data_IF_757892512508
#
_entry.id   IF_757892512508
#
_cell.length_a   1.000
_cell.length_b   1.000
_cell.length_c   1.000
_cell.angle_alpha   90.00
_cell.angle_beta   90.00
_cell.angle_gamma   90.00
#
_symmetry.space_group_name_H-M   'P 1'
#
loop_
_entity.id
_entity.type
_entity.pdbx_description
1 polymer ?
#
# COMPACT_ATOMS: atom_id res chain seq x y z
N UNK A 1 -10.30 -1.50 -19.91
CA UNK A 1 -9.19 -1.98 -20.17
C UNK A 1 -8.90 -3.35 -19.99
N UNK A 2 -9.50 -3.75 -18.59
CA UNK A 2 -9.75 -5.61 -18.12
C UNK A 2 -10.94 -6.17 -18.81
N UNK A 3 -11.97 -5.88 -19.22
CA UNK A 3 -13.12 -6.34 -19.80
C UNK A 3 -12.22 -6.88 -21.58
N UNK A 4 -11.88 -5.97 -21.97
CA UNK A 4 -10.77 -6.16 -23.91
C UNK A 4 -9.80 -7.22 -23.34
N UNK A 5 -9.25 -6.90 -22.25
CA UNK A 5 -7.66 -7.90 -21.85
C UNK A 5 -8.55 -9.60 -22.06
N UNK A 6 -9.81 -9.56 -20.91
CA UNK A 6 -10.26 -10.64 -20.80
C UNK A 6 -10.78 -11.57 -22.40
N UNK A 7 -11.70 -10.60 -22.95
CA UNK A 7 -12.08 -11.25 -24.66
C UNK A 7 -10.99 -11.55 -25.22
N UNK A 8 -9.78 -10.55 -25.17
CA UNK A 8 -8.61 -11.08 -26.39
C UNK A 8 -8.27 -12.38 -25.51
N UNK A 9 -8.14 -12.80 -24.52
CA UNK A 9 -7.39 -14.20 -23.90
C UNK A 9 -8.32 -14.99 -24.29
N UNK A 10 -9.93 -15.13 -24.21
CA UNK A 10 -10.60 -15.87 -24.80
C UNK A 10 -10.79 -15.99 -25.93
N UNK A 11 -10.59 -15.30 -26.98
CA UNK A 11 -10.33 -14.81 -27.95
C UNK A 11 -8.83 -15.96 -29.02
N UNK A 12 -7.45 -15.77 -28.05
CA UNK A 12 -7.06 -16.37 -28.08
C UNK A 12 -6.91 -17.82 -28.09
N UNK A 13 -7.33 -17.91 -27.17
CA UNK A 13 -7.98 -20.08 -26.66
C UNK A 13 -8.61 -20.44 -27.50
N UNK A 14 -9.69 -19.43 -28.37
CA UNK A 14 -10.88 -20.48 -28.79
C UNK A 14 -10.08 -20.51 -30.87
N UNK A 15 -9.66 -19.59 -31.11
CA UNK A 15 -9.03 -19.04 -32.60
C UNK A 15 -7.31 -19.13 -32.91
N UNK A 16 -6.84 -19.35 -31.61
CA UNK A 16 -5.49 -19.33 -32.06
C UNK A 16 -4.83 -18.10 -32.63
N UNK A 17 -3.70 -17.94 -32.57
CA UNK A 17 -2.74 -16.31 -33.07
C UNK A 17 -3.04 -15.86 -34.16
N UNK A 18 -3.22 -16.34 -35.14
CA UNK A 18 -3.39 -15.96 -36.62
C UNK A 18 -5.18 -15.33 -36.40
N UNK A 19 -6.01 -15.98 -36.19
CA UNK A 19 -7.11 -15.40 -36.31
C UNK A 19 -7.20 -14.22 -35.19
N UNK A 20 -6.66 -14.23 -34.08
CA UNK A 20 -6.72 -13.80 -32.88
C UNK A 20 -5.77 -11.78 -33.13
N UNK A 21 -4.64 -12.37 -34.06
CA UNK A 21 -3.96 -10.94 -34.53
C UNK A 21 -5.19 -9.92 -35.33
N UNK A 22 -5.86 -10.87 -36.34
CA UNK A 22 -6.15 -10.03 -37.68
C UNK A 22 -7.78 -9.49 -36.82
N UNK A 23 -8.23 -10.02 -35.87
CA UNK A 23 -9.48 -9.41 -35.25
C UNK A 23 -9.55 -7.97 -34.01
N UNK A 24 -7.95 -8.67 -32.97
CA UNK A 24 -7.00 -7.05 -32.59
C UNK A 24 -7.14 -5.59 -33.58
N UNK A 25 -6.75 -6.06 -34.69
CA UNK A 25 -6.04 -5.52 -36.13
C UNK A 25 -7.63 -4.64 -36.40
N UNK A 26 -8.49 -5.53 -36.52
CA UNK A 26 -10.05 -4.78 -36.69
C UNK A 26 -10.36 -3.94 -35.69
N UNK A 27 -10.18 -4.61 -34.49
CA UNK A 27 -10.77 -3.60 -33.26
C UNK A 27 -10.12 -2.48 -33.11
N UNK A 28 -8.72 -2.35 -33.38
CA UNK A 28 -8.16 -1.22 -33.51
C UNK A 28 -7.98 -0.18 -34.71
N UNK A 29 -8.91 -0.41 -35.58
CA UNK A 29 -9.30 0.35 -36.91
C UNK A 29 -10.58 0.48 -36.63
N UNK A 30 -11.25 0.06 -36.23
CA UNK A 30 -12.85 0.41 -35.89
C UNK A 30 -12.64 1.63 -34.58
N UNK A 31 -11.90 1.48 -33.96
CA UNK A 31 -11.57 2.29 -32.89
C UNK A 31 -10.99 3.54 -33.43
N UNK A 32 -10.40 3.88 -34.02
CA UNK A 32 -9.43 5.22 -34.76
C UNK A 32 -10.28 5.64 -35.88
N UNK A 33 -11.25 4.58 -36.71
CA UNK A 33 -12.28 4.89 -37.37
C UNK A 33 -13.22 5.78 -36.89
N UNK A 34 -14.39 5.66 -35.53
CA UNK A 34 -14.61 6.29 -34.65
C UNK A 34 -13.99 6.97 -34.16
N UNK A 35 -13.00 6.55 -33.40
CA UNK A 35 -12.30 7.86 -32.62
C UNK A 35 -12.20 9.26 -33.52
N UNK A 36 -11.76 8.96 -34.95
CA UNK A 36 -11.79 9.99 -35.92
C UNK A 36 -13.57 10.78 -36.35
N UNK A 37 -14.16 9.86 -36.29
CA UNK A 37 -15.44 10.80 -36.61
C UNK A 37 -16.54 11.87 -35.59
N UNK A 38 -15.80 10.58 -34.53
CA UNK A 38 -16.38 11.64 -32.99
C UNK A 38 -15.68 13.22 -32.62
N UNK A 39 -14.88 12.90 -33.34
CA UNK A 39 -13.83 14.13 -33.21
C UNK A 39 -13.52 14.73 -31.55
N UNK A 40 -13.24 13.40 -30.66
CA UNK A 40 -13.59 13.51 -29.14
C UNK A 40 -11.96 14.62 -29.21
N UNK A 41 -12.48 15.84 -28.53
CA UNK A 41 -11.22 16.95 -27.92
C UNK A 41 -11.04 17.36 -26.77
N UNK A 42 -10.27 17.86 -26.03
CA UNK A 42 -10.20 18.47 -24.52
C UNK A 42 -10.32 19.63 -24.83
N UNK A 43 -11.11 20.22 -24.03
CA UNK A 43 -10.91 21.48 -23.73
C UNK A 43 -11.00 21.98 -22.28
N UNK A 44 -10.38 22.77 -21.64
CA UNK A 44 -10.38 23.78 -20.76
C UNK A 44 -11.99 23.49 -19.98
N UNK A 45 -12.95 24.00 -20.66
CA UNK A 45 -14.48 23.55 -19.85
C UNK A 45 -14.96 22.24 -19.64
N UNK A 46 -14.32 21.18 -20.17
CA UNK A 46 -14.36 19.63 -19.84
C UNK A 46 -14.10 19.40 -18.59
N UNK A 47 -13.07 20.26 -17.69
CA UNK A 47 -12.82 19.87 -16.12
C UNK A 47 -13.55 21.04 -15.61
N UNK A 48 -14.55 20.55 -15.32
CA UNK A 48 -15.69 21.19 -14.21
C UNK A 48 -15.13 20.62 -12.27
N UNK A 49 -15.38 21.96 -12.16
CA UNK A 49 -14.80 22.15 -10.78
C UNK A 49 -16.07 21.87 -9.69
N UNK A 50 -16.02 21.30 -8.78
CA UNK A 50 -17.27 20.78 -7.76
C UNK A 50 -17.43 22.15 -7.04
N UNK A 51 -18.91 22.63 -6.94
CA UNK A 51 -19.32 24.15 -6.23
C UNK A 51 -18.90 23.19 -4.74
N UNK A 52 -18.89 22.27 -4.43
CA UNK A 52 -18.59 21.65 -3.03
C UNK A 52 -17.49 21.94 -2.11
N UNK A 53 -16.66 22.34 -3.34
CA UNK A 53 -14.92 22.11 -3.11
C UNK A 53 -14.71 23.27 -1.73
N UNK A 54 -15.27 24.80 -2.20
CA UNK A 54 -15.39 25.62 -1.14
C UNK A 54 -15.45 25.53 0.31
N UNK A 55 -16.76 24.86 0.57
CA UNK A 55 -17.28 24.68 1.60
C UNK A 55 -16.75 22.71 2.36
N UNK A 56 -16.10 22.39 1.40
CA UNK A 56 -14.75 21.24 2.16
C UNK A 56 -13.83 21.93 2.64
N UNK A 57 -13.17 22.78 2.13
CA UNK A 57 -12.17 23.62 2.58
C UNK A 57 -12.04 24.17 3.86
N UNK A 58 -13.25 25.66 3.91
CA UNK A 58 -13.71 26.13 5.42
C UNK A 58 -13.28 24.99 5.88
N UNK A 59 -14.10 23.72 6.03
CA UNK A 59 -14.43 22.76 7.43
C UNK A 59 -13.00 22.62 7.44
N UNK A 60 -12.21 21.84 6.43
CA UNK A 60 -10.55 21.64 6.46
C UNK A 60 -10.35 22.46 7.43
N UNK A 61 -9.99 24.13 7.59
CA UNK A 61 -9.49 25.23 7.90
C UNK A 61 -9.83 25.41 8.70
N UNK A 62 -11.45 24.96 9.52
CA UNK A 62 -12.14 25.28 10.90
C UNK A 62 -11.19 24.28 12.07
N UNK A 63 -11.45 22.80 11.11
CA UNK A 63 -10.50 21.38 12.08
C UNK A 63 -8.97 21.80 11.68
N UNK A 64 -8.52 22.29 11.13
CA UNK A 64 -6.38 22.84 10.89
C UNK A 64 -6.22 23.84 12.30
N UNK A 65 -7.18 25.33 12.07
CA UNK A 65 -7.46 26.22 12.86
C UNK A 65 -8.03 25.72 14.38
N UNK A 66 -8.71 24.26 14.87
CA UNK A 66 -8.45 23.72 16.26
C UNK A 66 -7.28 23.18 16.86
N UNK A 67 -6.87 22.42 15.87
CA UNK A 67 -5.53 21.53 16.45
C UNK A 67 -4.24 22.41 16.54
N UNK A 68 -4.29 24.04 15.92
CA UNK A 68 -3.32 25.02 15.93
C UNK A 68 -3.70 25.73 17.28
N UNK A 69 -5.02 25.89 17.75
CA UNK A 69 -5.29 26.18 19.16
C UNK A 69 -4.91 25.37 20.04
N UNK A 70 -5.14 23.82 20.15
CA UNK A 70 -4.87 22.75 20.72
C UNK A 70 -3.37 23.11 21.05
N UNK A 71 -2.70 23.04 20.12
CA UNK A 71 -1.31 23.36 19.91
C UNK A 71 -0.78 24.30 20.64
N UNK A 72 -1.36 25.77 20.76
CA UNK A 72 -0.96 26.45 21.56
C UNK A 72 -0.99 26.38 22.93
N UNK A 73 -1.96 26.22 23.68
CA UNK A 73 -2.38 25.45 24.81
C UNK A 73 -1.99 24.47 25.19
N UNK A 74 -0.45 24.23 24.66
CA UNK A 74 0.45 23.13 24.97
C UNK A 74 -0.12 21.67 25.07
N UNK A 75 -1.52 21.38 24.63
CA UNK A 75 -1.93 19.99 24.50
C UNK A 75 -1.38 19.30 23.62
N UNK A 76 -1.19 19.40 22.52
CA UNK A 76 -0.18 18.73 21.64
C UNK A 76 1.07 19.18 21.23
N UNK A 77 1.90 18.12 20.67
CA UNK A 77 3.20 18.59 20.90
C UNK A 77 3.13 18.74 19.21
N UNK A 78 4.63 19.50 18.89
CA UNK A 78 4.45 20.06 17.04
C UNK A 78 4.33 18.67 16.45
N UNK A 79 5.13 17.38 16.76
CA UNK A 79 4.94 16.20 15.70
C UNK A 79 3.19 16.10 15.56
N UNK A 80 2.63 15.72 16.41
CA UNK A 80 1.18 15.38 16.43
C UNK A 80 0.63 16.35 15.79
N UNK A 81 0.46 17.75 15.90
CA UNK A 81 0.04 19.04 15.16
C UNK A 81 0.44 18.65 13.59
N UNK A 82 1.32 18.43 13.41
CA UNK A 82 1.74 18.65 11.95
C UNK A 82 1.07 16.86 11.12
N UNK A 83 1.27 15.95 12.45
CA UNK A 83 0.44 15.05 11.71
C UNK A 83 -1.02 14.88 11.38
N UNK A 84 -1.68 15.55 12.52
CA UNK A 84 -3.27 16.12 12.58
C UNK A 84 -3.72 17.04 11.61
N UNK A 85 -2.69 17.85 11.15
CA UNK A 85 -3.11 18.67 9.82
C UNK A 85 -2.31 17.93 8.78
N UNK A 86 -1.69 17.40 8.27
CA UNK A 86 -1.88 16.75 7.44
C UNK A 86 -2.89 15.87 6.76
N UNK A 87 -2.92 14.94 7.71
CA UNK A 87 -4.19 13.97 7.44
C UNK A 87 -5.52 14.31 7.66
N UNK A 88 -5.56 15.82 8.19
CA UNK A 88 -7.27 17.05 7.68
C UNK A 88 -7.22 17.20 6.47
N UNK A 89 -5.48 17.62 5.78
CA UNK A 89 -5.49 18.15 4.11
C UNK A 89 -5.54 16.93 3.17
N UNK A 90 -5.14 15.91 3.97
CA UNK A 90 -5.07 14.46 2.83
C UNK A 90 -6.56 14.04 2.70
N UNK A 91 -7.42 14.38 3.77
CA UNK A 91 -9.36 13.83 3.82
C UNK A 91 -9.48 14.38 3.07
N UNK A 92 -9.63 15.75 3.45
CA UNK A 92 -9.64 16.94 1.88
C UNK A 92 -9.61 16.71 1.23
N UNK A 93 -8.63 16.51 0.39
CA UNK A 93 -8.10 16.36 -0.67
C UNK A 93 -8.96 15.35 -1.58
N UNK A 94 -8.98 14.33 -0.87
CA UNK A 94 -9.95 12.67 -1.08
C UNK A 94 -11.55 12.99 -1.24
N UNK A 95 -12.00 13.97 -0.19
CA UNK A 95 -13.24 14.28 -0.84
C UNK A 95 -13.50 15.05 -1.74
N UNK A 96 -12.83 16.17 -1.87
CA UNK A 96 -12.87 17.14 -3.08
C UNK A 96 -12.78 16.35 -3.97
N UNK A 97 -11.89 14.79 -4.56
CA UNK A 97 -11.20 13.84 -5.50
C UNK A 97 -12.72 13.40 -5.64
N UNK A 98 -13.26 12.57 -4.79
CA UNK A 98 -14.20 11.92 -4.98
C UNK A 98 -16.00 13.09 -5.09
N UNK A 99 -16.00 14.01 -5.17
CA UNK A 99 -16.98 15.11 -5.68
C UNK A 99 -16.62 15.20 -7.01
N UNK A 100 -15.48 15.96 -6.95
CA UNK A 100 -15.32 15.91 -8.63
C UNK A 100 -15.42 14.56 -9.41
N UNK A 101 -14.94 13.32 -9.02
CA UNK A 101 -15.34 11.93 -10.28
C UNK A 101 -17.01 12.18 -10.32
N UNK A 102 -17.67 12.13 -8.81
CA UNK A 102 -19.34 12.47 -9.04
C UNK A 102 -20.20 13.21 -9.76
N UNK A 103 -19.23 14.62 -9.88
CA UNK A 103 -20.32 15.19 -10.92
C UNK A 103 -19.46 15.08 -12.17
N UNK A 104 -18.83 14.64 -12.60
CA UNK A 104 -18.09 14.80 -14.18
C UNK A 104 -19.39 13.71 -15.00
N UNK A 105 -19.24 14.25 -15.75
CA UNK A 105 -20.69 13.54 -16.80
C UNK A 105 -19.64 12.17 -17.89
N UNK A 106 -20.37 11.06 -17.44
CA UNK A 106 -19.97 9.97 -18.68
C UNK A 106 -19.18 10.11 -19.84
N UNK A 107 -20.21 11.33 -20.66
CA UNK A 107 -19.70 11.75 -21.86
C UNK A 107 -18.35 12.62 -22.21
N UNK A 108 -17.71 13.19 -20.35
CA UNK A 108 -17.10 14.16 -20.35
C UNK A 108 -15.90 13.59 -21.54
N UNK A 109 -14.71 14.36 -22.37
CA UNK A 109 -13.72 13.44 -23.04
C UNK A 109 -13.08 13.26 -21.80
N UNK A 110 -12.71 14.26 -20.66
CA UNK A 110 -11.53 13.91 -20.07
C UNK A 110 -12.11 12.58 -19.08
N UNK A 111 -13.37 12.38 -18.66
CA UNK A 111 -13.88 11.37 -17.84
C UNK A 111 -13.50 9.97 -18.63
N UNK A 112 -14.09 10.04 -19.91
CA UNK A 112 -14.09 8.75 -20.89
C UNK A 112 -12.75 8.41 -21.33
N UNK A 113 -11.43 8.79 -21.26
CA UNK A 113 -9.95 8.86 -21.53
C UNK A 113 -9.71 8.28 -20.01
N UNK A 114 -9.74 8.58 -19.26
CA UNK A 114 -9.39 8.14 -17.90
C UNK A 114 -10.11 7.08 -17.55
N UNK A 115 -11.50 7.11 -17.08
CA UNK A 115 -12.26 5.51 -16.94
C UNK A 115 -11.82 4.69 -18.25
N UNK A 116 -11.43 4.31 -19.45
CA UNK A 116 -11.44 3.71 -19.93
C UNK A 116 -9.91 3.20 -19.82
N UNK A 117 -9.31 3.84 -19.29
CA UNK A 117 -7.81 3.56 -19.18
C UNK A 117 -6.62 4.14 -20.38
N UNK A 118 -7.24 4.59 -21.26
CA UNK A 118 -6.77 4.73 -22.70
C UNK A 118 -5.17 5.89 -22.52
N UNK A 119 -6.16 6.92 -21.61
CA UNK A 119 -4.80 7.85 -21.22
C UNK A 119 -5.34 8.85 -19.69
N UNK A 120 -4.54 9.54 -19.03
CA UNK A 120 -4.86 9.86 -17.83
C UNK A 120 -5.38 8.94 -16.40
N UNK A 121 -4.69 9.84 -15.30
CA UNK A 121 -5.29 9.07 -14.04
C UNK A 121 -6.23 10.07 -13.13
N UNK A 122 -6.55 9.63 -12.16
CA UNK A 122 -7.52 10.03 -11.33
C UNK A 122 -6.85 11.55 -10.39
N UNK A 123 -5.83 10.95 -10.45
CA UNK A 123 -4.30 11.90 -9.95
C UNK A 123 -3.80 13.22 -10.44
N UNK A 124 -3.80 13.10 -12.17
CA UNK A 124 -4.05 13.86 -12.78
C UNK A 124 -5.33 14.72 -13.20
N UNK A 125 -6.10 14.36 -13.30
CA UNK A 125 -7.06 14.98 -13.18
C UNK A 125 -8.04 16.08 -12.06
N UNK A 126 -7.72 15.02 -10.61
CA UNK A 126 -7.21 16.02 -9.60
C UNK A 126 -6.84 17.70 -9.33
N UNK A 127 -5.72 17.36 -10.20
CA UNK A 127 -4.43 18.22 -10.92
C UNK A 127 -5.54 19.82 -11.06
N UNK A 128 -6.30 19.36 -12.30
CA UNK A 128 -6.53 20.06 -13.10
C UNK A 128 -7.94 20.54 -12.79
N UNK A 129 -9.23 19.82 -12.33
CA UNK A 129 -10.27 20.30 -11.39
C UNK A 129 -10.31 20.07 -10.35
N UNK A 130 -10.21 19.40 -9.42
CA UNK A 130 -10.05 19.40 -8.04
C UNK A 130 -9.03 20.66 -7.38
N UNK A 131 -8.41 19.81 -6.29
CA UNK A 131 -7.27 20.28 -5.83
C UNK A 131 -5.97 19.80 -5.89
N UNK A 132 -4.83 20.41 -5.98
CA UNK A 132 -3.15 20.02 -6.18
C UNK A 132 -2.77 19.57 -5.10
N UNK A 133 -3.40 19.77 -3.21
CA UNK A 133 -2.93 19.01 -2.39
C UNK A 133 -1.64 19.34 -1.59
N UNK A 134 -1.49 18.32 -1.09
CA UNK A 134 -0.26 18.51 -0.34
C UNK A 134 1.35 18.25 -1.13
N UNK A 135 2.36 19.30 -0.69
CA UNK A 135 3.44 19.30 -1.48
C UNK A 135 4.70 18.77 -0.45
N UNK A 136 5.41 17.62 -1.05
CA UNK A 136 6.92 17.71 -0.01
C UNK A 136 8.40 18.57 -0.86
N UNK A 137 8.69 19.16 0.38
CA UNK A 137 9.75 19.72 0.31
C UNK A 137 11.12 19.12 -0.56
N UNK A 138 11.85 19.90 -0.71
CA UNK A 138 13.20 19.25 -1.26
C UNK A 138 14.31 18.09 -0.37
N UNK A 139 13.42 18.10 0.69
CA UNK A 139 14.21 16.81 1.70
C UNK A 139 13.00 15.30 1.63
N UNK A 140 11.97 15.73 0.97
CA UNK A 140 10.54 14.88 0.99
C UNK A 140 9.86 15.17 2.27
N UNK A 141 10.18 16.17 3.07
CA UNK A 141 8.46 16.19 3.96
C UNK A 141 7.71 16.92 3.78
N UNK A 142 6.71 16.45 4.18
CA UNK A 142 5.38 17.03 3.63
C UNK A 142 5.12 18.71 4.21
N UNK A 143 4.38 19.63 3.24
CA UNK A 143 4.64 20.54 3.62
C UNK A 143 3.09 20.97 4.15
N UNK A 144 3.23 21.30 5.61
CA UNK A 144 1.93 21.78 6.36
C UNK A 144 0.46 22.18 5.54
N UNK A 145 1.13 23.57 4.65
CA UNK A 145 0.36 24.18 3.66
C UNK A 145 -0.21 23.66 2.78
N UNK A 146 -1.04 23.23 2.46
CA UNK A 146 -1.51 22.88 0.96
C UNK A 146 -2.22 23.64 -0.21
N UNK A 147 -1.50 23.60 -1.79
CA UNK A 147 -1.68 24.11 -2.57
C UNK A 147 -3.67 23.53 -2.66
N UNK A 148 -4.29 24.71 -2.44
CA UNK A 148 -6.14 24.91 -2.78
C UNK A 148 -6.32 24.72 -3.83
N UNK A 149 -5.31 25.24 -5.03
CA UNK A 149 -5.92 25.87 -6.32
C UNK A 149 -5.60 24.53 -7.07
N UNK A 150 -6.92 24.54 -8.27
CA UNK A 150 -6.34 23.46 -9.44
C UNK A 150 -5.46 24.32 -10.35
N UNK A 151 -4.94 23.51 -11.91
CA UNK A 151 -4.55 24.16 -12.41
C UNK A 151 -5.65 24.89 -13.64
N UNK A 152 -6.51 24.60 -13.43
CA UNK A 152 -7.84 26.12 -14.23
C UNK A 152 -8.47 26.96 -13.53
N UNK A 153 -7.84 26.95 -12.49
CA UNK A 153 -8.57 27.91 -11.59
C UNK A 153 -6.78 28.92 -11.50
N UNK A 154 -6.41 28.41 -11.91
CA UNK A 154 -4.96 28.68 -11.88
C UNK A 154 -4.09 29.07 -10.24
N UNK A 155 -3.02 28.58 -10.28
CA UNK A 155 -2.28 28.95 -9.10
C UNK A 155 -1.46 30.51 -9.01
N UNK A 156 -1.71 30.52 -7.27
CA UNK A 156 -0.95 32.26 -6.78
C UNK A 156 0.69 31.79 -6.93
N UNK A 157 1.00 33.26 -6.60
CA UNK A 157 2.14 33.14 -6.80
C UNK A 157 3.52 32.04 -5.94
N UNK A 158 2.90 32.14 -4.35
CA UNK A 158 3.27 31.44 -3.61
C UNK A 158 3.43 29.73 -3.68
N UNK A 159 1.87 29.52 -4.04
CA UNK A 159 1.75 28.04 -4.49
C UNK A 159 2.29 27.78 -5.99
N UNK A 160 2.59 28.41 -6.59
CA UNK A 160 3.01 28.31 -7.88
C UNK A 160 4.90 27.70 -7.56
N UNK A 161 5.36 28.99 -6.39
CA UNK A 161 6.66 28.59 -5.99
C UNK A 161 7.04 27.26 -5.19
N UNK A 162 6.26 27.19 -4.44
CA UNK A 162 6.17 25.50 -3.88
C UNK A 162 5.76 24.43 -4.79
N UNK A 163 4.93 24.52 -5.62
CA UNK A 163 5.17 23.24 -6.74
C UNK A 163 6.01 23.19 -7.86
N UNK A 164 6.87 24.36 -7.81
CA UNK A 164 8.47 24.36 -8.29
C UNK A 164 9.33 23.25 -7.95
N UNK A 165 9.32 23.95 -6.79
CA UNK A 165 10.44 22.76 -5.45
C UNK A 165 10.12 20.97 -5.97
N UNK A 166 8.92 20.95 -6.04
CA UNK A 166 8.24 19.43 -6.21
C UNK A 166 9.16 18.96 -7.62
N UNK A 167 8.60 20.00 -8.74
CA UNK A 167 8.49 19.79 -9.78
C UNK A 167 10.28 19.58 -10.46
N UNK A 168 11.23 20.63 -9.55
CA UNK A 168 12.58 20.19 -9.71
C UNK A 168 13.46 19.34 -9.16
N UNK A 169 12.83 19.19 -8.17
CA UNK A 169 13.28 17.95 -7.57
C UNK A 169 13.24 16.26 -8.62
N UNK A 170 11.77 16.46 -8.82
CA UNK A 170 11.74 15.37 -9.98
C UNK A 170 11.90 14.97 -10.90
N UNK A 171 12.44 16.29 -11.95
CA UNK A 171 13.22 16.11 -13.08
C UNK A 171 14.64 15.89 -12.61
N UNK A 172 15.55 16.61 -11.59
CA UNK A 172 16.83 16.17 -11.05
C UNK A 172 16.58 14.52 -10.64
N UNK A 173 15.95 13.96 -9.47
CA UNK A 173 15.73 12.81 -9.56
C UNK A 173 15.66 11.94 -10.53
N UNK A 174 14.46 12.21 -11.67
CA UNK A 174 14.58 11.26 -12.89
C UNK A 174 15.63 11.19 -13.70
N UNK A 175 16.52 12.87 -13.50
CA UNK A 175 18.02 12.38 -14.69
C UNK A 175 18.77 11.20 -14.17
N UNK A 176 18.53 11.40 -13.02
CA UNK A 176 19.83 10.59 -11.88
C UNK A 176 19.55 9.05 -11.48
N UNK A 177 18.35 8.95 -11.69
CA UNK A 177 18.10 7.69 -10.80
C UNK A 177 17.98 6.60 -12.27
N UNK A 178 17.51 7.28 -13.57
CA UNK A 178 17.61 6.87 -14.73
C UNK A 178 19.10 5.92 -14.66
N UNK A 179 20.25 7.04 -14.20
CA UNK A 179 21.49 5.75 -14.51
C UNK A 179 21.30 4.62 -13.30
N UNK A 180 21.10 4.82 -12.52
CA UNK A 180 21.30 3.97 -11.19
C UNK A 180 20.12 2.79 -11.29
N UNK A 181 19.30 2.96 -12.53
CA UNK A 181 18.50 1.94 -12.85
C UNK A 181 19.14 1.26 -13.85
N UNK A 182 19.88 1.71 -14.58
CA UNK A 182 20.58 1.35 -15.69
C UNK A 182 21.68 0.22 -15.48
N UNK A 183 22.21 0.56 -14.52
CA UNK A 183 23.21 0.35 -13.86
C UNK A 183 23.26 -0.99 -12.81
N UNK A 184 21.82 -1.11 -12.42
CA UNK A 184 21.62 -1.99 -11.59
C UNK A 184 20.86 -3.32 -12.80
N UNK A 185 20.35 -2.55 -13.70
CA UNK A 185 19.98 -3.78 -14.91
C UNK A 185 21.19 -4.65 -15.88
N UNK A 186 22.27 -3.95 -15.94
CA UNK A 186 23.74 -4.14 -16.24
C UNK A 186 24.35 -5.27 -15.43
N UNK A 187 24.30 -4.79 -14.08
CA UNK A 187 24.87 -5.79 -12.78
C UNK A 187 24.06 -7.22 -13.00
N UNK A 188 22.76 -6.99 -13.05
CA UNK A 188 21.70 -7.84 -12.60
C UNK A 188 22.33 -8.85 -13.78
N UNK A 189 22.13 -8.70 -14.95
CA UNK A 189 22.42 -9.06 -16.25
C UNK A 189 24.05 -9.72 -16.37
N UNK A 190 24.90 -9.03 -15.89
CA UNK A 190 26.33 -9.67 -15.68
C UNK A 190 26.09 -10.89 -14.91
N UNK A 191 25.00 -10.86 -13.95
CA UNK A 191 25.33 -12.05 -12.45
C UNK A 191 24.42 -13.19 -13.37
N UNK A 192 23.51 -13.06 -13.81
CA UNK A 192 22.68 -14.00 -14.57
C UNK A 192 22.45 -14.60 -16.28
N UNK A 193 23.38 -13.93 -16.76
CA UNK A 193 23.68 -14.23 -18.07
C UNK A 193 24.10 -15.55 -18.32
N UNK A 194 24.39 -16.34 -17.19
CA UNK A 194 24.99 -17.91 -17.36
C UNK A 194 23.47 -19.21 -16.78
N UNK A 195 22.33 -18.38 -16.53
CA UNK A 195 21.10 -18.88 -15.89
C UNK A 195 20.38 -19.40 -17.44
N UNK A 196 20.63 -20.35 -17.77
CA UNK A 196 20.43 -20.94 -19.40
C UNK A 196 19.63 -22.28 -19.17
N UNK A 197 18.32 -22.39 -19.91
CA UNK A 197 17.56 -23.92 -19.74
C UNK A 197 18.57 -24.97 -20.41
N UNK A 198 19.51 -25.91 -19.48
CA UNK A 198 20.32 -26.60 -19.95
C UNK A 198 19.48 -27.93 -20.43
N UNK A 199 18.22 -28.42 -19.46
CA UNK A 199 17.70 -29.94 -19.23
C UNK A 199 16.53 -29.95 -19.25
N UNK A 200 15.85 -30.81 -19.97
CA UNK A 200 14.59 -31.39 -19.78
C UNK A 200 13.82 -31.45 -18.47
N UNK A 201 14.67 -32.54 -17.56
CA UNK A 201 14.28 -32.38 -16.47
C UNK A 201 15.76 -32.78 -15.39
N UNK A 202 15.62 -32.36 -14.18
CA UNK A 202 16.44 -32.63 -13.16
C UNK A 202 16.42 -33.50 -12.36
N UNK A 203 15.02 -34.34 -12.19
CA UNK A 203 14.57 -35.79 -11.20
C UNK A 203 14.54 -34.55 -9.93
N UNK A 204 14.43 -33.70 -9.59
CA UNK A 204 14.16 -33.15 -8.11
C UNK A 204 12.59 -33.47 -7.50
N UNK A 205 12.40 -33.57 -6.13
CA UNK A 205 10.95 -33.81 -5.50
C UNK A 205 10.86 -32.63 -4.21
N UNK A 206 11.88 -32.06 -4.47
CA UNK A 206 12.01 -31.13 -3.52
C UNK A 206 11.26 -29.53 -4.84
N UNK A 207 10.33 -28.70 -3.24
CA UNK A 207 9.76 -27.65 -4.54
C UNK A 207 9.43 -26.71 -3.35
N UNK A 208 8.77 -25.64 -3.27
CA UNK A 208 8.19 -24.82 -2.29
C UNK A 208 6.46 -24.97 -1.90
N UNK A 209 6.12 -24.63 -0.71
CA UNK A 209 4.33 -24.49 -0.61
C UNK A 209 4.17 -23.50 -0.55
N UNK A 210 3.48 -22.94 -1.40
CA UNK A 210 3.07 -21.12 -2.16
C UNK A 210 1.44 -21.23 -1.69
N UNK A 211 1.20 -20.18 -1.41
CA UNK A 211 -0.20 -20.15 -0.47
C UNK A 211 -0.60 -18.70 -1.39
N UNK A 212 -1.95 -17.82 -0.92
CA UNK A 212 -1.74 -16.63 -0.82
C UNK A 212 -1.17 -16.05 -0.20
N UNK A 213 -0.49 -14.56 -0.97
CA UNK A 213 0.22 -13.92 -0.15
C UNK A 213 -0.78 -12.53 0.47
N UNK A 214 -0.63 -12.62 1.93
CA UNK A 214 -1.26 -11.96 2.77
C UNK A 214 -0.53 -11.23 3.41
N UNK A 215 -0.81 -9.69 3.95
CA UNK A 215 -0.34 -8.40 3.99
C UNK A 215 -1.16 -8.05 5.11
N UNK A 216 -1.07 -7.62 6.18
CA UNK A 216 -1.87 -7.24 7.13
C UNK A 216 -3.13 -7.54 7.37
N UNK A 217 -3.09 -8.26 6.58
CA UNK A 217 -4.99 -9.12 6.29
C UNK A 217 -5.39 -8.85 5.02
N UNK A 218 -4.69 -8.34 3.93
CA UNK A 218 -5.37 -8.26 2.81
C UNK A 218 -4.55 -8.98 2.02
N UNK A 219 -5.26 -9.71 0.96
CA UNK A 219 -4.69 -10.37 -0.32
C UNK A 219 -3.52 -9.94 -1.02
N UNK A 220 -2.49 -9.79 -0.86
CA UNK A 220 -1.74 -8.69 -2.25
C UNK A 220 -2.25 -9.48 -3.41
N UNK A 221 -1.50 -10.68 -3.71
CA UNK A 221 -1.24 -11.60 -4.08
C UNK A 221 -2.02 -13.41 -4.27
N UNK A 222 -2.71 -13.43 -5.31
CA UNK A 222 -3.57 -14.99 -5.06
C UNK A 222 -3.13 -15.89 -5.21
N UNK A 223 -3.17 -16.92 -4.97
CA UNK A 223 -2.92 -18.52 -5.45
C UNK A 223 -2.73 -18.44 -6.74
N UNK A 224 -3.96 -18.28 -7.12
CA UNK A 224 -4.12 -18.42 -8.69
C UNK A 224 -3.10 -17.92 -9.94
N UNK A 225 -2.52 -16.54 -9.33
CA UNK A 225 -1.79 -16.15 -10.08
C UNK A 225 -0.35 -16.17 -9.65
N UNK A 226 0.15 -16.63 -8.27
CA UNK A 226 1.66 -17.04 -7.97
C UNK A 226 1.61 -18.68 -8.67
N UNK A 227 0.64 -19.46 -9.06
CA UNK A 227 0.91 -20.96 -9.37
C UNK A 227 0.78 -20.70 -11.28
N UNK A 228 0.36 -19.94 -11.78
CA UNK A 228 0.44 -19.94 -13.25
C UNK A 228 1.75 -20.13 -13.42
N UNK A 229 1.55 -20.93 -14.80
CA UNK A 229 2.97 -21.54 -15.70
C UNK A 229 3.74 -22.10 -14.61
N UNK A 230 3.43 -22.09 -13.53
CA UNK A 230 4.65 -23.33 -12.67
C UNK A 230 4.14 -24.61 -12.92
N UNK A 231 5.19 -25.92 -12.72
CA UNK A 231 4.96 -27.05 -12.66
C UNK A 231 4.78 -27.38 -11.12
N UNK A 232 3.68 -28.47 -11.02
CA UNK A 232 3.54 -29.46 -10.08
C UNK A 232 4.72 -30.02 -9.13
N UNK A 233 5.36 -30.10 -7.80
CA UNK A 233 6.26 -30.59 -7.23
C UNK A 233 5.53 -31.99 -6.92
N UNK A 234 4.31 -32.24 -6.83
CA UNK A 234 3.78 -33.52 -6.15
C UNK A 234 2.61 -33.55 -6.24
N UNK A 235 1.82 -35.06 -6.72
CA UNK A 235 0.59 -35.26 -7.33
C UNK A 235 -0.25 -34.22 -6.46
N UNK A 236 -1.19 -33.54 -7.12
CA UNK A 236 -2.78 -32.95 -6.55
C UNK A 236 -3.40 -33.63 -6.18
N UNK A 237 -4.25 -33.98 -5.23
CA UNK A 237 -4.73 -35.14 -4.59
C UNK A 237 -6.02 -34.07 -3.69
N UNK A 238 -7.58 -34.11 -3.67
CA UNK A 238 -8.36 -33.16 -2.83
C UNK A 238 -9.51 -34.45 -3.10
N UNK A 239 -9.70 -34.73 -1.51
CA UNK A 239 -10.90 -35.34 -0.93
C UNK A 239 -10.52 -36.81 -1.49
N UNK A 240 -9.06 -36.90 -1.73
CA UNK A 240 -8.40 -38.91 -2.28
C UNK A 240 -8.83 -38.93 -4.03
N UNK A 241 -9.51 -37.74 -4.31
CA UNK A 241 -8.68 -37.77 -5.67
C UNK A 241 -7.97 -37.19 -5.89
N UNK A 242 -6.87 -37.99 -7.40
CA UNK A 242 -6.03 -37.33 -8.16
C UNK A 242 -6.58 -36.58 -9.34
N UNK A 243 -6.42 -34.96 -8.68
CA UNK A 243 -6.62 -34.18 -9.82
C UNK A 243 -5.60 -33.52 -11.07
N UNK A 244 -4.48 -33.70 -10.83
CA UNK A 244 -3.09 -33.38 -11.50
C UNK A 244 -1.77 -34.62 -11.20
N UNK A 245 -0.87 -35.26 -11.91
CA UNK A 245 -0.05 -35.39 -11.59
C UNK A 245 1.30 -34.76 -11.45
N UNK A 246 1.93 -35.01 -10.55
CA UNK A 246 3.05 -34.52 -10.61
C UNK A 246 4.02 -34.22 -12.22
N UNK A 247 4.67 -33.21 -12.13
CA UNK A 247 5.20 -32.30 -13.33
C UNK A 247 4.43 -32.18 -14.47
N UNK A 248 3.40 -31.66 -13.65
CA UNK A 248 1.98 -31.16 -14.37
C UNK A 248 2.32 -29.54 -14.78
N UNK A 249 2.06 -28.78 -15.97
CA UNK A 249 2.53 -27.73 -16.20
C UNK A 249 0.60 -26.90 -15.65
N UNK A 250 0.91 -26.01 -14.61
CA UNK A 250 -0.20 -25.34 -14.00
C UNK A 250 -1.01 -24.28 -15.05
N UNK A 251 -1.98 -24.41 -16.00
CA UNK A 251 -2.40 -23.70 -16.90
C UNK A 251 -3.47 -23.47 -16.58
N UNK A 252 -4.23 -22.58 -17.14
CA UNK A 252 -5.48 -21.89 -16.45
C UNK A 252 -6.65 -23.02 -16.35
N UNK A 253 -6.91 -23.87 -17.22
CA UNK A 253 -7.89 -24.92 -16.93
C UNK A 253 -7.71 -25.54 -15.46
N UNK A 254 -6.84 -26.07 -15.01
CA UNK A 254 -5.94 -26.98 -14.00
C UNK A 254 -6.35 -25.17 -12.97
N UNK A 255 -6.21 -23.95 -12.84
CA UNK A 255 -6.45 -22.82 -12.06
C UNK A 255 -7.68 -23.03 -11.54
N UNK A 256 -8.72 -22.92 -12.56
CA UNK A 256 -10.48 -23.05 -12.81
C UNK A 256 -10.43 -23.76 -11.47
N UNK A 257 -9.87 -25.33 -11.74
CA UNK A 257 -10.61 -26.59 -10.90
C UNK A 257 -9.71 -26.02 -9.71
N UNK A 258 -8.34 -25.65 -9.66
CA UNK A 258 -8.11 -25.31 -8.27
C UNK A 258 -8.90 -24.10 -7.43
N UNK A 259 -9.37 -23.65 -7.86
CA UNK A 259 -10.08 -22.37 -7.45
C UNK A 259 -11.58 -22.62 -6.86
N UNK A 260 -12.26 -23.44 -7.68
CA UNK A 260 -13.72 -24.18 -7.52
C UNK A 260 -13.57 -25.06 -6.45
N UNK A 261 -12.52 -26.00 -6.14
CA UNK A 261 -12.17 -26.56 -5.24
C UNK A 261 -11.57 -26.23 -3.86
N UNK A 262 -11.18 -24.37 -4.16
CA UNK A 262 -10.91 -23.53 -3.03
C UNK A 262 -9.81 -24.22 -2.28
N UNK A 263 -8.84 -25.09 -2.93
CA UNK A 263 -7.25 -25.34 -2.42
C UNK A 263 -6.27 -23.97 -2.18
N UNK A 264 -5.95 -24.38 -0.73
CA UNK A 264 -5.13 -22.65 -0.34
C UNK A 264 -3.93 -23.24 -0.46
N UNK A 265 -3.48 -24.13 -0.45
CA UNK A 265 -1.65 -24.47 -0.79
C UNK A 265 -1.34 -25.50 -2.04
N UNK A 266 -0.14 -25.39 -2.32
CA UNK A 266 0.01 -25.99 -3.58
C UNK A 266 1.40 -25.75 -3.57
N UNK A 267 1.75 -27.39 -3.48
CA UNK A 267 3.45 -27.28 -3.69
C UNK A 267 3.88 -27.54 -5.26
N UNK A 268 4.94 -26.54 -5.79
CA UNK A 268 5.03 -26.44 -6.97
C UNK A 268 6.80 -26.49 -6.92
N UNK A 269 7.43 -26.67 -7.79
CA UNK A 269 9.10 -26.80 -8.62
C UNK A 269 9.33 -25.14 -8.64
N UNK A 270 10.61 -24.87 -8.57
CA UNK A 270 10.75 -23.59 -8.61
C UNK A 270 12.57 -23.50 -8.97
N UNK A 271 13.00 -22.87 -9.85
CA UNK A 271 14.44 -22.50 -9.99
C UNK A 271 15.39 -22.77 -8.79
N UNK A 272 14.84 -22.65 -7.63
CA UNK A 272 15.35 -22.25 -6.63
C UNK A 272 15.88 -23.24 -5.99
N UNK A 273 15.23 -24.76 -6.22
CA UNK A 273 15.56 -26.19 -5.81
C UNK A 273 15.58 -26.45 -6.67
N UNK A 274 16.19 -26.53 -8.20
CA UNK A 274 16.73 -27.11 -9.12
C UNK A 274 18.25 -27.82 -9.03
N UNK A 275 18.08 -29.47 -8.97
CA UNK A 275 19.48 -29.35 -8.47
C UNK A 275 20.50 -29.47 -9.48
N UNK A 276 20.53 -28.55 -10.75
CA UNK A 276 21.39 -28.95 -12.21
C UNK A 276 22.51 -27.73 -11.08
N UNK A 277 23.86 -27.76 -11.33
CA UNK A 277 25.29 -27.46 -11.20
C UNK A 277 24.70 -25.82 -12.13
N UNK A 278 24.00 -26.01 -13.38
CA UNK A 278 24.72 -24.72 -14.13
C UNK A 278 23.27 -24.33 -14.81
N UNK A 279 22.41 -23.33 -14.94
CA UNK A 279 21.42 -23.45 -15.09
C UNK A 279 20.19 -23.97 -14.64
N UNK A 280 19.22 -23.91 -15.34
CA UNK A 280 17.92 -24.30 -14.94
C UNK A 280 17.12 -25.50 -15.90
N UNK A 281 16.52 -26.52 -15.42
CA UNK A 281 15.52 -27.27 -15.95
C UNK A 281 14.48 -26.59 -16.78
N UNK A 282 13.45 -27.25 -17.87
CA UNK A 282 12.70 -27.08 -18.45
C UNK A 282 11.10 -27.10 -16.86
N UNK A 283 10.96 -27.81 -16.16
CA UNK A 283 10.16 -28.31 -15.22
C UNK A 283 10.61 -27.15 -14.03
N UNK A 284 11.40 -26.75 -13.95
CA UNK A 284 11.63 -26.19 -12.66
C UNK A 284 11.75 -24.82 -13.11
N UNK A 285 11.58 -24.56 -14.65
CA UNK A 285 11.06 -23.49 -14.88
C UNK A 285 9.45 -23.24 -15.03
N UNK A 286 9.21 -23.74 -16.17
CA UNK A 286 7.75 -23.79 -16.15
C UNK A 286 7.08 -22.87 -17.81
N UNK A 287 6.41 -22.06 -17.44
CA UNK A 287 5.54 -21.35 -18.75
C UNK A 287 6.69 -20.74 -19.35
N UNK A 288 6.90 -20.59 -20.57
CA UNK A 288 7.34 -19.16 -21.67
C UNK A 288 6.35 -18.71 -21.45
N UNK A 289 6.15 -17.44 -20.83
CA UNK A 289 4.79 -16.56 -21.04
C UNK A 289 5.04 -15.65 -22.57
N UNK A 290 5.90 -16.09 -23.27
CA UNK A 290 6.08 -15.53 -24.74
C UNK A 290 4.73 -16.16 -25.62
N UNK A 291 4.80 -17.41 -25.60
CA UNK A 291 4.33 -18.30 -26.59
C UNK A 291 3.08 -19.48 -25.81
N UNK A 292 3.18 -18.99 -24.59
CA UNK A 292 1.99 -20.13 -23.47
C UNK A 292 2.26 -21.55 -23.75
N UNK A 293 3.46 -22.32 -24.09
CA UNK A 293 4.00 -23.43 -24.26
C UNK A 293 5.14 -23.38 -23.07
N UNK A 294 5.57 -24.83 -22.79
CA UNK A 294 6.61 -24.79 -21.68
C UNK A 294 7.94 -24.46 -22.45
N UNK A 295 8.71 -23.87 -21.84
CA UNK A 295 9.96 -23.27 -21.81
C UNK A 295 11.25 -24.21 -22.75
N UNK A 296 11.45 -24.06 -24.09
CA UNK A 296 12.07 -24.24 -24.40
C UNK A 296 13.92 -24.42 -24.13
N UNK A 297 14.91 -25.64 -24.03
CA UNK A 297 16.08 -25.36 -24.41
C UNK A 297 16.86 -24.32 -24.76
N UNK A 298 17.89 -23.91 -24.10
CA UNK A 298 18.56 -23.28 -24.99
C UNK A 298 18.32 -21.74 -24.63
N UNK A 299 17.32 -21.43 -23.90
CA UNK A 299 16.49 -20.30 -23.62
C UNK A 299 17.75 -19.26 -22.35
N UNK A 300 17.69 -17.96 -22.86
CA UNK A 300 18.09 -17.62 -21.49
C UNK A 300 17.55 -17.20 -20.70
N UNK A 301 17.08 -17.37 -19.44
CA UNK A 301 16.29 -17.35 -18.66
C UNK A 301 17.09 -15.99 -17.79
N UNK A 302 17.53 -16.61 -17.61
CA UNK A 302 18.42 -14.96 -16.07
C UNK A 302 18.89 -14.03 -16.89
N UNK A 303 18.86 -13.40 -18.37
CA UNK A 303 18.59 -12.07 -19.12
C UNK A 303 17.38 -11.89 -18.84
N UNK A 304 16.39 -13.02 -19.63
CA UNK A 304 15.13 -11.96 -19.53
C UNK A 304 14.50 -11.57 -17.93
N UNK A 305 15.00 -12.29 -17.14
CA UNK A 305 14.59 -12.06 -15.35
C UNK A 305 15.39 -10.45 -15.20
N UNK A 306 16.52 -10.73 -15.87
CA UNK A 306 17.43 -8.94 -15.42
C UNK A 306 16.82 -8.00 -15.79
N UNK A 307 16.42 -8.28 -17.17
CA UNK A 307 15.52 -7.47 -17.73
C UNK A 307 14.14 -7.12 -17.61
N UNK A 308 13.90 -8.17 -17.15
CA UNK A 308 12.35 -7.93 -16.96
C UNK A 308 11.38 -7.18 -15.29
N UNK A 309 13.27 -7.19 -14.54
CA UNK A 309 13.34 -6.15 -13.52
C UNK A 309 14.25 -5.12 -14.11
N UNK A 310 14.47 -5.06 -14.68
CA UNK A 310 15.55 -3.48 -15.11
C UNK A 310 14.20 -2.56 -15.75
N UNK A 311 13.52 -2.92 -16.28
CA UNK A 311 12.62 -1.98 -17.39
C UNK A 311 11.95 -1.29 -16.77
N UNK A 312 10.83 -1.84 -15.30
CA UNK A 312 10.13 -1.32 -14.99
C UNK A 312 10.77 -0.40 -13.67
N UNK A 313 12.01 -0.08 -13.11
CA UNK A 313 12.89 0.58 -12.33
C UNK A 313 12.85 1.79 -13.15
N UNK A 314 13.22 1.75 -14.61
CA UNK A 314 13.44 2.96 -15.56
C UNK A 314 12.42 3.49 -15.57
N UNK A 315 11.33 3.08 -16.01
CA UNK A 315 9.97 3.65 -15.90
C UNK A 315 9.52 4.31 -14.76
N UNK A 316 9.45 3.59 -13.26
CA UNK A 316 8.92 4.23 -12.80
C UNK A 316 9.98 5.53 -12.25
N UNK A 317 10.82 5.35 -12.30
CA UNK A 317 11.37 6.79 -12.52
C UNK A 317 11.26 7.29 -13.26
N UNK A 318 10.77 7.55 -14.52
CA UNK A 318 10.29 8.34 -15.25
C UNK A 318 8.78 8.62 -14.84
N UNK A 319 7.98 7.99 -14.21
CA UNK A 319 6.80 8.61 -13.76
C UNK A 319 6.75 9.26 -12.14
N UNK A 320 7.34 9.19 -11.49
CA UNK A 320 7.73 10.33 -10.45
C UNK A 320 7.72 11.43 -10.90
N UNK A 321 8.42 11.83 -12.00
CA UNK A 321 8.01 13.21 -12.43
C UNK A 321 7.11 13.66 -12.86
N UNK A 322 5.99 12.59 -13.52
CA UNK A 322 4.70 12.73 -13.72
C UNK A 322 3.57 13.32 -12.20
N UNK A 323 3.78 13.02 -11.43
CA UNK A 323 2.88 13.50 -9.83
C UNK A 323 3.22 14.28 -9.84
N UNK A 324 4.55 15.37 -10.03
CA UNK A 324 4.63 16.88 -9.88
C UNK A 324 5.11 16.99 -8.42
N UNK A 325 5.57 16.11 -8.15
CA UNK A 325 5.94 16.06 -6.09
C UNK A 325 4.50 16.22 -4.88
N UNK A 326 3.49 16.10 -5.86
CA UNK A 326 2.59 15.98 -4.74
C UNK A 326 2.68 15.04 -3.73
N UNK A 327 2.94 14.70 -2.63
CA UNK A 327 2.93 14.27 -1.64
C UNK A 327 1.31 13.03 -1.55
N UNK A 328 1.85 11.58 -1.35
CA UNK A 328 0.73 11.27 -0.65
C UNK A 328 0.98 10.36 0.74
N UNK A 329 0.07 10.85 1.46
CA UNK A 329 0.21 11.04 2.53
C UNK A 329 0.34 9.22 2.63
N UNK A 330 0.97 8.16 3.41
CA UNK A 330 0.72 6.93 3.41
C UNK A 330 -0.22 6.68 4.53
N UNK A 331 -1.68 6.44 4.64
CA UNK A 331 -2.19 5.36 5.15
C UNK A 331 -1.95 4.35 6.27
N UNK A 332 -1.53 5.17 7.39
CA UNK A 332 -0.92 4.27 8.44
C UNK A 332 -2.61 3.63 8.57
N UNK A 333 -2.52 2.72 9.00
CA UNK A 333 -3.88 1.81 9.39
C UNK A 333 -3.92 2.53 11.02
N UNK A 334 -4.96 3.43 11.16
CA UNK A 334 -5.20 3.53 12.86
C UNK A 334 -6.01 2.92 13.47
N UNK A 335 -6.98 1.75 12.17
CA UNK A 335 -8.21 1.18 13.29
C UNK A 335 -7.60 -0.53 12.48
N UNK A 336 -8.09 -1.72 13.20
CA UNK A 336 -7.94 -3.08 12.93
C UNK A 336 -10.03 -3.11 12.55
N UNK A 337 -10.23 -3.60 11.21
CA UNK A 337 -11.34 -4.20 10.69
C UNK A 337 -11.90 -5.43 10.14
N UNK A 338 -12.55 -6.13 10.63
CA UNK A 338 -13.19 -7.45 10.47
C UNK A 338 -13.35 -7.72 8.94
N UNK A 339 -12.77 -8.98 8.45
CA UNK A 339 -13.27 -9.56 7.00
C UNK A 339 -13.74 -10.58 7.25
N UNK A 340 -14.60 -10.75 8.30
CA UNK A 340 -15.51 -12.05 8.66
C UNK A 340 -16.96 -11.52 9.30
N UNK A 341 -17.71 -12.06 8.76
CA UNK A 341 -18.94 -11.88 9.86
C UNK A 341 -19.09 -13.07 10.71
N UNK A 342 -19.42 -12.69 12.13
CA UNK A 342 -19.39 -13.38 12.93
C UNK A 342 -19.66 -13.04 14.81
N UNK A 343 -19.25 -13.69 15.25
CA UNK A 343 -19.43 -13.20 16.93
C UNK A 343 -17.65 -13.07 17.21
N UNK A 344 -17.51 -11.88 17.86
CA UNK A 344 -16.03 -11.58 18.22
C UNK A 344 -15.94 -12.44 19.79
N UNK A 345 -15.01 -13.09 20.09
CA UNK A 345 -14.61 -13.31 21.22
C UNK A 345 -13.28 -12.72 21.77
N UNK A 346 -13.20 -11.87 22.94
CA UNK A 346 -12.28 -11.08 23.32
C UNK A 346 -11.33 -12.58 24.34
N UNK A 347 -9.87 -12.54 23.61
CA UNK A 347 -8.95 -13.47 24.59
C UNK A 347 -7.86 -12.75 25.10
N UNK A 348 -7.63 -12.73 26.39
CA UNK A 348 -6.68 -12.01 26.99
C UNK A 348 -6.66 -10.44 27.28
N UNK A 349 -7.47 -9.71 27.00
CA UNK A 349 -8.09 -8.65 26.90
C UNK A 349 -8.25 -8.33 28.31
N UNK A 350 -7.44 -7.06 29.03
CA UNK A 350 -7.81 -5.94 30.31
C UNK A 350 -7.95 -5.00 29.69
N UNK A 351 -8.78 -4.30 29.86
CA UNK A 351 -9.56 -2.88 29.72
C UNK A 351 -9.70 -2.27 30.81
N UNK A 352 -9.12 -0.88 30.64
CA UNK A 352 -9.28 0.41 31.42
C UNK A 352 -10.55 1.28 30.36
N UNK A 353 -11.16 2.31 31.29
CA UNK A 353 -12.18 3.13 31.30
C UNK A 353 -11.28 4.14 31.29
N UNK A 354 -11.15 5.32 30.30
CA UNK A 354 -10.60 6.44 30.59
C UNK A 354 -11.60 7.32 31.01
N UNK A 355 -11.14 8.98 31.16
CA UNK A 355 -12.25 9.71 31.15
C UNK A 355 -13.42 10.35 30.47
N UNK A 356 -13.32 9.79 28.97
CA UNK A 356 -14.34 9.87 28.21
C UNK A 356 -15.06 8.77 28.02
N UNK A 357 -14.61 7.54 28.97
CA UNK A 357 -16.15 6.60 28.70
C UNK A 357 -15.44 5.16 27.51
N UNK A 358 -14.38 5.76 27.64
CA UNK A 358 -13.54 4.86 26.33
C UNK A 358 -13.09 3.65 27.28
N UNK A 359 -12.86 2.11 26.48
CA UNK A 359 -12.54 0.92 27.01
C UNK A 359 -11.06 1.04 26.09
N UNK A 360 -9.77 1.15 26.98
CA UNK A 360 -8.69 0.96 26.40
C UNK A 360 -8.28 -0.03 26.55
N UNK A 361 -7.32 -0.91 26.13
CA UNK A 361 -7.03 -2.29 26.12
C UNK A 361 -5.76 -1.81 26.61
N UNK A 362 -5.27 -2.56 27.96
CA UNK A 362 -4.01 -2.78 28.57
C UNK A 362 -3.32 -3.81 28.68
N UNK A 363 -3.46 -5.08 27.92
CA UNK A 363 -2.51 -6.31 27.86
C UNK A 363 -1.68 -6.03 26.60
N UNK A 364 -0.28 -7.18 26.57
CA UNK A 364 0.53 -6.67 25.66
C UNK A 364 -0.43 -7.86 24.38
N UNK A 365 -0.97 -8.90 25.13
CA UNK A 365 -1.35 -9.90 24.41
C UNK A 365 -2.38 -10.29 23.79
N UNK A 366 -3.64 -9.07 24.00
CA UNK A 366 -4.70 -9.06 24.05
C UNK A 366 -4.96 -9.12 21.92
N UNK A 367 -5.99 -10.25 21.77
CA UNK A 367 -6.61 -10.59 20.60
C UNK A 367 -8.04 -10.32 20.69
N UNK A 368 -9.17 -10.50 19.21
CA UNK A 368 -10.03 -10.93 19.24
C UNK A 368 -10.44 -11.92 18.04
N UNK A 369 -11.07 -12.71 17.96
CA UNK A 369 -11.26 -13.87 17.56
C UNK A 369 -12.51 -14.09 16.91
N UNK A 370 -12.83 -14.00 15.76
CA UNK A 370 -14.17 -14.20 15.10
C UNK A 370 -13.71 -15.13 13.98
N UNK A 371 -14.87 -16.12 14.25
CA UNK A 371 -15.04 -17.92 13.64
C UNK A 371 -13.35 -18.18 13.94
N UNK A 372 -12.59 -18.11 12.54
CA UNK A 372 -11.44 -18.76 12.69
C UNK A 372 -10.00 -17.89 12.52
N UNK A 373 -10.47 -16.63 12.12
CA UNK A 373 -9.86 -15.39 11.87
C UNK A 373 -8.89 -15.14 13.58
N UNK A 374 -7.80 -14.13 13.89
CA UNK A 374 -7.35 -13.62 14.70
C UNK A 374 -6.75 -12.53 14.14
N UNK A 375 -7.20 -11.36 15.39
CA UNK A 375 -6.49 -10.13 15.21
C UNK A 375 -5.63 -9.95 16.41
N UNK A 376 -4.55 -9.12 16.63
CA UNK A 376 -3.65 -8.87 17.18
C UNK A 376 -3.83 -7.21 17.69
N UNK A 377 -4.17 -7.04 19.19
CA UNK A 377 -4.65 -5.82 19.70
C UNK A 377 -3.74 -4.53 20.31
N UNK A 378 -2.60 -3.78 19.32
CA UNK A 378 -1.82 -3.22 20.17
C UNK A 378 -2.48 -2.68 21.78
N UNK A 379 -1.44 -2.51 22.42
CA UNK A 379 -1.62 -2.07 23.94
C UNK A 379 -2.10 -0.36 23.64
N UNK A 380 -2.90 -0.34 24.74
CA UNK A 380 -3.34 1.29 24.37
C UNK A 380 -4.58 1.80 23.12
N UNK A 381 -4.79 0.84 22.66
CA UNK A 381 -5.93 0.82 21.56
C UNK A 381 -7.33 0.86 22.43
N UNK A 382 -8.18 1.61 21.67
CA UNK A 382 -9.57 1.65 21.97
C UNK A 382 -10.57 0.46 21.34
N UNK A 383 -11.31 -0.31 22.03
CA UNK A 383 -11.83 -1.61 22.06
C UNK A 383 -13.55 -0.61 21.22
N UNK A 384 -13.78 -1.19 20.21
CA UNK A 384 -15.46 -0.75 20.03
C UNK A 384 -16.46 -1.51 19.86
N UNK A 385 -15.96 -2.37 20.47
CA UNK A 385 -16.66 -3.73 19.89
C UNK A 385 -16.99 -4.57 22.08
N UNK A 386 -17.95 -5.31 22.01
CA UNK A 386 -17.62 -6.22 23.34
C UNK A 386 -17.90 -7.58 23.18
N UNK A 387 -17.17 -8.34 24.33
CA UNK A 387 -17.36 -9.43 24.22
C UNK A 387 -18.78 -10.06 23.68
N UNK A 388 -18.32 -11.48 23.03
CA UNK A 388 -19.61 -12.15 22.38
C UNK A 388 -20.59 -11.34 21.44
N UNK A 389 -20.41 -9.95 20.81
CA UNK A 389 -20.90 -9.20 20.21
C UNK A 389 -20.57 -9.74 18.70
N UNK A 390 -21.79 -9.46 17.56
CA UNK A 390 -22.13 -9.85 16.46
C UNK A 390 -21.33 -8.75 15.90
N UNK A 391 -20.97 -8.96 14.54
CA UNK A 391 -19.57 -7.99 13.90
C UNK A 391 -20.41 -8.45 12.44
N UNK A 392 -20.29 -7.18 11.72
CA UNK A 392 -20.25 -7.46 10.06
C UNK A 392 -19.04 -7.02 9.40
N UNK A 393 -18.44 -7.89 8.06
CA UNK A 393 -17.52 -7.81 7.55
C UNK A 393 -17.14 -5.68 7.57
N UNK A 394 -15.98 -5.55 7.82
CA UNK A 394 -15.87 -4.03 7.93
C UNK A 394 -15.97 -3.54 8.67
N UNK A 395 -16.36 -3.75 9.97
CA UNK A 395 -16.56 -3.13 10.86
C UNK A 395 -15.44 -2.83 11.82
N UNK A 396 -15.07 -1.88 12.08
CA UNK A 396 -14.29 -1.04 12.67
C UNK A 396 -14.06 -2.49 14.23
N UNK A 397 -13.25 -2.46 14.83
CA UNK A 397 -12.58 -3.33 16.04
C UNK A 397 -12.55 -2.29 16.96
N UNK A 398 -11.49 -2.23 16.37
CA UNK A 398 -10.11 -1.38 17.86
C UNK A 398 -9.77 -0.04 16.77
N UNK A 399 -9.72 0.62 17.56
CA UNK A 399 -9.08 1.87 16.82
C UNK A 399 -7.59 2.30 18.01
N UNK A 400 -6.73 2.64 16.95
CA UNK A 400 -4.93 3.21 17.84
C UNK A 400 -4.49 4.06 17.09
N UNK A 401 -3.54 4.83 17.68
CA UNK A 401 -2.64 5.66 17.36
C UNK A 401 -1.11 4.80 17.06
N UNK A 402 -0.86 4.16 15.50
CA UNK A 402 0.08 3.33 15.02
C UNK A 402 1.73 4.17 15.73
N UNK A 403 1.72 5.45 16.13
CA UNK A 403 2.80 6.31 15.92
C UNK A 403 3.03 6.58 17.73
N UNK A 404 2.24 6.12 18.60
CA UNK A 404 1.89 6.28 20.09
C UNK A 404 2.05 5.13 21.05
N UNK A 405 2.69 4.75 21.23
CA UNK A 405 2.84 3.09 22.28
C UNK A 405 2.47 4.12 23.63
N UNK A 406 1.17 3.91 24.33
CA UNK A 406 1.11 4.82 25.20
C UNK A 406 1.58 3.60 26.85
N UNK A 407 2.07 4.21 27.71
CA UNK A 407 2.30 3.61 28.88
C UNK A 407 1.85 3.60 29.98
N UNK A 408 0.72 2.47 30.23
CA UNK A 408 -0.12 2.86 30.97
C UNK A 408 -0.41 1.81 32.02
N UNK A 409 -0.25 2.83 33.32
CA UNK A 409 -0.50 2.02 34.85
C UNK A 409 -1.17 0.92 35.17
N UNK A 410 -1.44 -0.04 35.44
CA UNK A 410 -2.47 -0.91 36.33
C UNK A 410 -2.10 -1.00 37.73
N UNK A 411 -1.79 -0.07 37.86
CA UNK A 411 -1.77 -0.48 40.18
C UNK A 411 -2.22 1.33 40.08
N UNK A 412 -2.42 1.60 41.19
CA UNK A 412 -2.68 2.93 42.15
C UNK A 412 -2.02 2.88 42.98
N UNK A 413 -0.89 4.36 42.64
CA UNK A 413 0.12 4.70 43.64
C UNK A 413 0.78 5.98 43.32
N UNK A 414 1.70 6.35 44.23
CA UNK A 414 2.61 7.55 43.79
C UNK A 414 3.71 7.25 42.89
N UNK A 415 3.47 8.48 41.93
CA UNK A 415 4.66 8.19 40.64
C UNK A 415 5.66 8.86 40.69
N UNK A 416 6.83 8.68 41.01
CA UNK A 416 8.14 8.47 41.19
C UNK A 416 9.19 8.54 39.46
N UNK A 417 9.71 9.77 39.11
CA UNK A 417 10.62 10.04 37.98
C UNK A 417 12.21 9.10 38.00
N UNK A 418 12.54 8.41 37.94
CA UNK A 418 13.92 8.18 37.94
C UNK A 418 14.52 7.87 36.25
N UNK A 419 16.04 8.67 36.54
CA UNK A 419 16.32 8.84 34.94
C UNK A 419 16.23 8.98 34.14
N UNK A 420 14.97 10.51 34.62
CA UNK A 420 14.21 11.10 33.22
C UNK A 420 14.68 12.48 33.54
N UNK A 421 15.17 13.16 32.28
CA UNK A 421 15.62 14.60 32.14
C UNK A 421 14.98 15.19 31.78
N UNK A 422 13.83 16.16 31.67
CA UNK A 422 12.63 16.75 31.29
C UNK A 422 13.58 17.82 30.42
N UNK A 423 13.50 18.29 29.28
CA UNK A 423 13.87 19.78 28.64
C UNK A 423 12.67 19.88 28.53
N UNK A 424 12.64 21.35 29.16
CA UNK A 424 11.31 22.38 28.02
C UNK A 424 11.86 23.28 27.17
N UNK A 425 11.40 22.75 25.83
CA UNK A 425 11.02 23.58 24.67
C UNK A 425 10.39 24.40 24.43
N UNK A 426 10.79 25.89 24.61
CA UNK A 426 10.10 27.26 24.38
C UNK A 426 10.20 27.46 22.65
N UNK A 427 8.60 27.10 21.61
CA UNK A 427 8.99 27.42 20.24
C UNK A 427 8.59 28.87 20.46
N UNK A 428 9.59 29.94 20.02
CA UNK A 428 9.77 30.85 19.96
C UNK A 428 8.29 31.68 18.55
N UNK A 429 7.92 31.04 18.09
CA UNK A 429 6.78 31.42 17.41
C UNK A 429 5.58 31.56 18.06
N UNK A 430 5.02 30.65 18.98
CA UNK A 430 3.65 30.37 19.44
C UNK A 430 3.90 30.20 21.02
N UNK A 431 5.33 30.34 21.70
CA UNK A 431 5.31 30.79 23.07
C UNK A 431 4.78 29.32 23.80
N UNK A 432 4.95 27.94 23.56
CA UNK A 432 4.41 26.95 23.90
C UNK A 432 5.59 25.84 24.34
N UNK A 433 5.24 25.55 26.14
CA UNK A 433 6.50 24.52 26.08
C UNK A 433 6.20 23.09 25.84
N UNK A 434 7.11 22.58 25.08
CA UNK A 434 7.21 21.28 25.02
C UNK A 434 7.99 20.71 26.42
N UNK A 435 7.36 19.70 27.04
CA UNK A 435 8.13 18.85 27.83
C UNK A 435 8.81 17.72 26.99
N UNK A 436 9.72 17.37 26.71
CA UNK A 436 10.50 16.18 26.34
C UNK A 436 11.67 15.77 27.19
N UNK A 437 11.12 14.34 27.38
CA UNK A 437 11.50 13.63 28.25
C UNK A 437 13.38 13.08 27.73
N UNK A 438 14.40 13.14 27.74
CA UNK A 438 15.36 13.10 27.13
C UNK A 438 16.87 12.01 28.30
N UNK A 439 16.99 11.02 27.52
CA UNK A 439 18.05 10.35 28.64
C UNK A 439 19.32 11.18 28.18
N UNK A 440 19.87 11.07 29.35
CA UNK A 440 21.46 11.94 29.60
C UNK A 440 22.37 10.71 28.42
N UNK A 441 23.18 11.47 27.51
CA UNK A 441 23.52 11.07 26.56
C UNK A 441 25.65 10.63 27.06
N UNK A 442 25.54 11.21 28.31
CA UNK A 442 26.68 11.65 28.76
C UNK A 442 26.91 10.91 30.14
N UNK A 443 26.20 9.61 30.72
CA UNK A 443 26.15 9.00 31.76
C UNK A 443 25.94 7.64 30.98
N UNK A 444 26.45 6.96 30.90
CA UNK A 444 26.25 5.23 30.16
C UNK A 444 25.32 4.48 30.82
N UNK A 445 25.11 4.45 32.18
CA UNK A 445 24.06 3.65 33.05
C UNK A 445 22.68 4.29 33.69
N UNK A 446 21.99 5.13 32.68
CA UNK A 446 20.80 5.63 33.18
C UNK A 446 19.80 4.63 32.09
N UNK A 447 18.79 4.36 32.70
CA UNK A 447 17.97 3.52 32.49
C UNK A 447 16.50 4.48 32.27
N UNK A 448 15.68 5.63 31.57
CA UNK A 448 14.72 6.26 32.32
C UNK A 448 13.43 5.56 32.23
N UNK A 449 13.10 5.58 33.45
CA UNK A 449 11.95 4.73 34.13
C UNK A 449 10.98 5.33 34.91
N UNK A 450 9.68 4.90 35.15
CA UNK A 450 8.32 5.61 35.96
C UNK A 450 8.32 4.81 36.87
N UNK A 451 8.37 4.50 38.12
CA UNK A 451 8.33 3.71 39.36
C UNK A 451 6.87 3.89 40.22
N UNK A 452 6.00 3.28 40.31
CA UNK A 452 5.07 3.14 41.20
C UNK A 452 4.75 3.11 42.50
N UNK A 453 4.67 3.47 43.85
CA UNK A 453 5.00 3.60 45.21
C UNK A 453 3.60 3.37 45.58
N UNK A 454 3.20 2.53 47.08
CA UNK A 454 2.36 2.41 47.98
C UNK A 454 3.32 2.72 49.06
N UNK A 455 3.17 4.20 49.79
CA UNK A 455 3.74 4.73 51.02
C UNK A 455 5.17 4.18 50.48
N UNK A 456 5.78 3.51 50.81
CA UNK A 456 7.32 3.02 50.78
C UNK A 456 7.63 1.62 50.23
N UNK A 457 6.32 1.19 49.52
CA UNK A 457 6.64 -0.47 48.96
C UNK A 457 6.59 -0.36 47.46
N UNK A 458 7.45 -0.46 46.42
CA UNK A 458 7.42 -0.39 45.62
C UNK A 458 6.56 -1.55 44.86
N UNK A 459 5.16 -0.90 43.76
CA UNK A 459 4.30 -1.58 42.94
C UNK A 459 4.51 -2.35 41.69
N UNK A 460 5.23 -1.29 41.27
CA UNK A 460 5.40 -1.32 39.77
C UNK A 460 6.17 -0.60 38.46
N UNK A 461 6.68 -0.92 37.74
CA UNK A 461 8.25 -0.32 36.94
C UNK A 461 8.17 -0.07 35.57
N UNK A 462 7.83 0.95 34.83
CA UNK A 462 7.59 1.05 33.69
C UNK A 462 8.87 1.93 32.88
N UNK A 463 9.92 1.12 31.92
CA UNK A 463 10.93 1.43 31.35
C UNK A 463 10.22 2.02 30.01
N UNK A 464 10.87 3.47 30.24
CA UNK A 464 10.74 4.38 28.82
C UNK A 464 11.20 3.92 27.59
N UNK A 465 10.95 3.57 26.50
CA UNK A 465 11.80 3.66 25.55
C UNK A 465 12.40 4.59 25.04
N UNK A 466 13.40 4.60 23.68
CA UNK A 466 13.40 5.85 23.34
C UNK A 466 12.87 6.24 22.22
#
# INVERSE_FOLDING_TARGET
KGELGTLIAELYKKFGFEKTSDLIDKIKNFGFHYGTIAGITVGIEDLEIPESKKSILEKAEKEVTAVEEQYKQGILIDEERYRRTVAIWSEAVDKVTKEMMDNLDEFNPVYMMANSGARGSIAQMRQLGGMRGLMSDTQGRIIEVPIKANFREGLNILEFFMSSHGARKGLADTALRTADSGYLTRRLVDISHDVIINSDDCGTAEGIVVSDLVDSGDVIEKLSERIYGRTLAEDLMHEGELIAKRDTLIMEDLIETIEKLEIKEIKMRTPLTCKLEKGVCKKCYGLDLSNHKEILKGEAVGVIAAQSIGEPGTQLTMRTFHTGGVAQAASVQSNIRTDADGKAKLKDVKVLTNEAGEEIVVSQNARIIIGKQRYEIPSGAALKIKDGQSVTKGQVLVEFDPYHVPIITSVEGKVEFRDIYVRENIDPKYNVIERIAIKPVESGDGNPRIVIYDKTKKLAEYNIPY
#
